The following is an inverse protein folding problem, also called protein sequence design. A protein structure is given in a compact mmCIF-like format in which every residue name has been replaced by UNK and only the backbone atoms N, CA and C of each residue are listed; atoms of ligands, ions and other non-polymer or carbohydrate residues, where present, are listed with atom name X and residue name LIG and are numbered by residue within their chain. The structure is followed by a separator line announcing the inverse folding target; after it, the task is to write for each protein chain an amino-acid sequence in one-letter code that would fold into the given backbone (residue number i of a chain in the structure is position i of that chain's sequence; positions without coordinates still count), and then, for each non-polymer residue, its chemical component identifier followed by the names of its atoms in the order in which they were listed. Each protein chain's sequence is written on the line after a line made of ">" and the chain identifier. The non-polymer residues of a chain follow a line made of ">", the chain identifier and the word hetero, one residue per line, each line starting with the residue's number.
data_IF_964400813482
#
_entry.id   IF_964400813482
#
_cell.length_a   1.000
_cell.length_b   1.000
_cell.length_c   1.000
_cell.angle_alpha   90.00
_cell.angle_beta   90.00
_cell.angle_gamma   90.00
#
_symmetry.space_group_name_H-M   'P 1'
#
loop_
_entity.id
_entity.type
_entity.pdbx_description
1 polymer ?
#
# COMPACT_ATOMS: atom_id res chain seq x y z
N UNK A 1 7.63 -3.69 8.15
CA UNK A 1 6.56 -4.17 7.27
C UNK A 1 6.07 -5.14 6.84
N UNK A 2 4.89 -4.54 7.54
CA UNK A 2 3.76 -6.04 8.07
C UNK A 2 3.74 -7.27 7.56
N UNK A 3 4.26 -7.31 5.66
CA UNK A 3 3.98 -8.66 4.71
C UNK A 3 5.38 -9.14 5.45
N UNK A 4 6.43 -8.49 5.95
CA UNK A 4 7.66 -9.41 6.31
C UNK A 4 7.84 -9.57 7.67
N UNK A 5 6.65 -9.70 8.59
CA UNK A 5 6.44 -10.32 9.85
C UNK A 5 5.20 -11.50 9.72
N UNK A 6 4.87 -11.89 8.54
CA UNK A 6 4.24 -13.14 8.28
C UNK A 6 5.17 -14.11 9.19
N UNK A 7 4.82 -15.19 9.52
CA UNK A 7 5.14 -16.56 10.02
C UNK A 7 6.05 -17.08 8.73
N UNK A 8 6.99 -17.94 8.51
CA UNK A 8 8.28 -18.42 7.63
C UNK A 8 7.80 -19.07 6.71
N UNK A 9 6.69 -19.84 7.10
CA UNK A 9 5.48 -20.69 6.41
C UNK A 9 5.28 -20.52 5.25
N UNK A 10 4.96 -18.88 5.51
CA UNK A 10 3.98 -18.29 4.63
C UNK A 10 5.39 -17.51 3.35
N UNK A 11 4.97 -18.04 2.38
CA UNK A 11 5.92 -17.19 0.79
C UNK A 11 4.72 -16.14 0.95
N UNK A 12 5.86 -15.41 0.83
CA UNK A 12 5.85 -13.58 0.02
C UNK A 12 6.21 -13.23 -1.33
N UNK A 13 5.79 -12.85 -2.18
CA UNK A 13 6.47 -12.25 -3.28
C UNK A 13 7.14 -11.21 -2.85
N UNK A 14 8.44 -11.20 -3.35
CA UNK A 14 9.13 -10.03 -3.09
C UNK A 14 8.67 -8.39 -3.41
N UNK A 15 7.59 -8.43 -4.57
CA UNK A 15 7.02 -7.57 -5.76
C UNK A 15 5.97 -7.21 -4.25
N UNK A 16 5.10 -8.00 -3.52
CA UNK A 16 3.97 -7.86 -2.61
C UNK A 16 4.86 -7.07 -2.27
N UNK A 17 6.01 -6.90 -1.12
CA UNK A 17 6.55 -6.26 0.02
C UNK A 17 6.66 -5.09 -0.79
N UNK A 18 6.77 -4.61 -1.90
CA UNK A 18 6.96 -3.32 -2.22
C UNK A 18 5.78 -2.87 -2.64
N UNK A 19 5.15 -3.08 -3.41
CA UNK A 19 3.84 -3.36 -3.44
C UNK A 19 3.00 -2.57 -1.98
N UNK A 20 3.31 -2.73 -0.66
CA UNK A 20 3.03 -2.67 0.86
C UNK A 20 4.23 -1.57 0.86
N UNK A 21 5.18 -1.40 0.30
CA UNK A 21 6.01 0.05 1.10
C UNK A 21 5.73 0.98 0.19
N UNK A 22 4.92 0.98 -0.82
CA UNK A 22 4.18 2.11 -1.56
C UNK A 22 3.40 2.81 -1.38
N UNK A 23 2.19 1.76 -0.84
CA UNK A 23 1.15 2.05 0.04
C UNK A 23 1.11 2.27 1.49
N UNK A 24 2.40 2.24 2.27
CA UNK A 24 2.79 3.09 3.42
C UNK A 24 2.55 4.36 3.57
N UNK A 25 3.38 4.82 2.09
CA UNK A 25 3.44 5.91 1.65
C UNK A 25 2.12 6.94 1.80
N UNK A 26 1.24 6.38 1.73
CA UNK A 26 -0.46 6.97 1.29
C UNK A 26 -1.31 7.38 2.97
N UNK A 27 -0.73 6.45 4.19
CA UNK A 27 -1.29 6.46 5.22
C UNK A 27 -1.35 7.52 6.07
N UNK A 28 -0.26 7.76 6.28
CA UNK A 28 -0.22 9.50 7.04
C UNK A 28 -0.50 10.66 5.52
N UNK A 29 0.32 11.17 4.20
CA UNK A 29 0.73 11.84 3.62
C UNK A 29 -1.15 12.18 2.88
N UNK A 30 -2.22 11.03 2.91
CA UNK A 30 -3.08 11.04 1.91
C UNK A 30 -4.35 12.09 2.79
N UNK A 31 -3.98 11.98 4.09
CA UNK A 31 -4.76 12.75 5.16
C UNK A 31 -4.81 14.10 5.77
N UNK A 32 -3.47 14.41 5.57
CA UNK A 32 -2.91 15.48 7.01
C UNK A 32 -2.66 16.45 6.34
N UNK A 33 -2.69 17.44 6.16
CA UNK A 33 -1.81 18.73 5.36
C UNK A 33 -0.47 19.08 5.25
N UNK A 34 -0.14 19.01 6.71
CA UNK A 34 1.23 19.10 7.25
C UNK A 34 2.25 17.78 6.89
N UNK A 35 1.72 17.33 6.27
CA UNK A 35 2.80 16.14 5.54
C UNK A 35 3.24 16.49 4.46
N UNK A 36 2.49 17.35 3.15
CA UNK A 36 3.21 18.42 2.72
C UNK A 36 3.66 19.40 2.52
N UNK A 37 4.79 20.03 1.52
CA UNK A 37 5.33 21.41 1.63
C UNK A 37 3.87 22.42 0.94
N UNK A 38 2.90 22.00 0.45
CA UNK A 38 2.07 23.27 0.68
C UNK A 38 0.78 22.31 -0.01
N UNK A 39 -0.14 23.14 -0.38
CA UNK A 39 -1.05 22.72 -0.83
C UNK A 39 -2.03 22.18 -0.01
N UNK A 40 -3.56 21.35 -0.41
CA UNK A 40 -4.42 20.43 0.40
C UNK A 40 -3.99 18.63 -0.31
N UNK A 41 -3.78 17.49 1.21
CA UNK A 41 -4.07 16.41 0.55
C UNK A 41 -4.45 16.05 -0.96
N UNK A 42 -5.32 16.19 -0.53
CA UNK A 42 -6.02 15.77 -2.41
C UNK A 42 -5.73 16.52 -3.63
N UNK A 43 -5.09 17.45 -3.66
CA UNK A 43 -4.52 17.95 -4.61
C UNK A 43 -2.72 17.14 -4.98
N UNK A 44 -2.49 16.42 -4.30
CA UNK A 44 -1.09 16.07 -4.41
C UNK A 44 -1.27 14.47 -5.56
N UNK A 45 -2.65 13.70 -5.48
CA UNK A 45 -3.26 12.33 -5.56
C UNK A 45 -4.28 12.85 -6.75
N UNK A 46 -3.66 12.08 -8.15
CA UNK A 46 -4.02 11.89 -9.21
C UNK A 46 -4.76 10.52 -9.71
N UNK A 47 -5.87 10.63 -10.54
CA UNK A 47 -5.68 9.42 -10.84
C UNK A 47 -4.98 8.02 -11.12
N UNK A 48 -3.73 8.15 -12.05
CA UNK A 48 -2.70 7.02 -11.88
C UNK A 48 -1.97 6.39 -11.07
N UNK A 49 -1.42 7.38 -9.66
CA UNK A 49 -1.32 7.01 -8.49
C UNK A 49 -2.30 6.41 -7.90
N UNK A 50 -3.49 6.87 -7.89
CA UNK A 50 -5.34 6.20 -7.26
C UNK A 50 -5.18 4.40 -7.85
N UNK A 51 -5.03 4.73 -9.25
CA UNK A 51 -5.55 3.37 -9.57
C UNK A 51 -4.16 2.39 -9.35
N UNK A 52 -3.28 2.70 -9.62
CA UNK A 52 -2.11 1.88 -9.31
C UNK A 52 -1.72 1.59 -7.60
N UNK A 53 -2.37 2.42 -6.87
CA UNK A 53 -2.72 2.04 -5.41
C UNK A 53 -3.98 0.94 -5.23
N UNK A 54 -4.98 1.25 -5.99
CA UNK A 54 -5.53 0.36 -5.64
C UNK A 54 -5.78 -0.98 -5.92
N UNK A 55 -4.78 -1.33 -7.01
CA UNK A 55 -4.48 -2.18 -7.87
C UNK A 55 -3.38 -3.13 -6.92
N UNK A 56 -2.41 -2.06 -6.25
CA UNK A 56 -1.46 -3.16 -5.32
C UNK A 56 -2.26 -3.15 -4.12
N UNK A 57 -3.35 -2.44 -3.86
CA UNK A 57 -4.45 -3.25 -2.58
C UNK A 57 -4.88 -4.35 -2.48
N UNK A 58 -5.55 -4.49 -3.55
CA UNK A 58 -6.03 -5.52 -4.54
C UNK A 58 -5.40 -6.70 -4.29
N UNK A 59 -4.50 -6.55 -4.76
CA UNK A 59 -3.48 -7.69 -5.22
C UNK A 59 -2.79 -7.94 -3.68
N UNK A 60 -2.63 -7.39 -2.72
CA UNK A 60 -2.34 -7.73 -1.06
C UNK A 60 -3.42 -8.72 -0.84
N UNK A 61 -4.75 -8.18 -0.78
CA UNK A 61 -5.90 -8.46 -0.08
C UNK A 61 -6.45 -10.44 -0.80
N UNK A 62 -5.99 -10.21 -2.35
CA UNK A 62 -5.93 -11.80 -2.69
C UNK A 62 -4.68 -12.82 -2.32
N UNK A 63 -3.74 -12.03 -1.98
CA UNK A 63 -2.57 -12.97 -1.42
C UNK A 63 -3.32 -13.58 -0.47
N UNK A 64 -3.89 -12.02 0.47
CA UNK A 64 -4.21 -12.50 2.58
C UNK A 64 -5.17 -13.55 1.75
N UNK A 65 -6.42 -13.67 1.69
CA UNK A 65 -7.20 -14.61 1.12
C UNK A 65 -6.81 -16.08 0.56
N UNK A 66 -6.28 -16.10 0.08
CA UNK A 66 -5.26 -17.06 -0.79
C UNK A 66 -4.67 -18.24 0.54
N UNK A 67 -4.25 -17.01 1.47
CA UNK A 67 -3.38 -18.07 3.11
C UNK A 67 -4.71 -18.62 3.98
N UNK A 68 -5.29 -18.60 3.66
CA UNK A 68 -7.01 -18.08 4.81
C UNK A 68 -8.19 -19.14 4.12
N UNK A 69 -8.06 -19.70 2.92
CA UNK A 69 -8.39 -21.23 2.43
C UNK A 69 -7.68 -22.70 2.26
#
# INVERSE_FOLDING_TARGET
>A
HLLRELPKTVVVAADLIEKGRVLDNFYIPARYPNSHPAAAPFEHYGPLQSEEAIQYASEIIEFADSQMA
#
